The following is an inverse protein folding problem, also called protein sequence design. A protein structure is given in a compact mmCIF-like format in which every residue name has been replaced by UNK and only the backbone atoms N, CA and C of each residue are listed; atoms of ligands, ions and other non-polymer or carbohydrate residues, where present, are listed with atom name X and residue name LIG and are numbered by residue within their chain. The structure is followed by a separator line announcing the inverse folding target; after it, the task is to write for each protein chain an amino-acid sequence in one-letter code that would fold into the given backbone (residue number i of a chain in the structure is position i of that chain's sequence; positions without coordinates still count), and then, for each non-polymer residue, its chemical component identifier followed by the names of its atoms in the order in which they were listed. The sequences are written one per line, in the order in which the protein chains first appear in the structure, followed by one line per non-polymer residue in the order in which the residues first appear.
data_IF_936311024437
#
_entry.id   IF_936311024437
#
_cell.length_a   1.000
_cell.length_b   1.000
_cell.length_c   1.000
_cell.angle_alpha   90.00
_cell.angle_beta   90.00
_cell.angle_gamma   90.00
#
_symmetry.space_group_name_H-M   'P 1'
#
loop_
_entity.id
_entity.type
_entity.pdbx_description
1 polymer ?
#
# COMPACT_ATOMS: atom_id res chain seq x y z
N UNK A 1 27.18 -17.07 4.64
CA UNK A 1 27.01 -16.22 4.24
C UNK A 1 25.72 -15.69 3.89
N UNK A 2 25.86 -14.50 4.50
CA UNK A 2 24.21 -13.73 4.85
C UNK A 2 23.94 -13.16 3.51
N UNK A 3 22.84 -14.06 3.45
CA UNK A 3 21.58 -13.39 2.17
C UNK A 3 20.88 -12.59 3.06
N UNK A 4 21.55 -11.40 3.28
CA UNK A 4 20.33 -10.18 3.37
C UNK A 4 19.85 -10.01 2.31
N UNK A 5 18.48 -10.60 3.02
CA UNK A 5 16.68 -10.27 2.03
C UNK A 5 16.58 -8.88 1.94
N UNK A 6 17.34 -7.79 1.29
CA UNK A 6 16.84 -6.42 0.81
C UNK A 6 15.34 -6.19 0.91
N UNK A 7 14.75 -5.70 1.70
CA UNK A 7 13.76 -5.14 1.28
C UNK A 7 13.36 -4.51 0.01
N UNK A 8 12.77 -4.76 -0.51
CA UNK A 8 12.14 -3.84 -2.30
C UNK A 8 10.91 -3.57 -1.34
N UNK A 9 10.55 -2.38 -1.54
CA UNK A 9 9.16 -1.61 -2.47
C UNK A 9 8.82 -0.97 -3.57
N UNK A 10 8.49 -1.60 -3.88
CA UNK A 10 7.44 -1.50 -5.35
C UNK A 10 6.54 -0.69 -5.45
N UNK A 11 6.14 0.49 -5.89
CA UNK A 11 5.42 1.66 -5.73
C UNK A 11 5.02 1.54 -7.20
N UNK A 12 3.75 1.57 -7.55
CA UNK A 12 3.20 1.62 -8.92
C UNK A 12 2.31 2.91 -8.73
N UNK A 13 2.66 3.47 -9.67
CA UNK A 13 1.69 5.15 -9.60
C UNK A 13 0.91 5.46 -11.03
N UNK A 14 0.17 3.79 -11.04
CA UNK A 14 -0.44 4.05 -12.55
C UNK A 14 -1.88 3.19 -12.18
N UNK A 15 -2.71 2.95 -13.22
CA UNK A 15 -3.89 2.36 -13.10
C UNK A 15 -3.57 1.25 -13.86
N UNK A 16 -2.86 1.20 -14.63
CA UNK A 16 -1.87 -0.01 -15.20
C UNK A 16 -1.21 -0.65 -14.77
N UNK A 17 -0.21 -0.55 -13.50
CA UNK A 17 0.73 -0.52 -13.30
C UNK A 17 0.04 -1.50 -12.26
N UNK A 18 1.11 -3.09 -12.18
CA UNK A 18 0.93 -4.10 -11.50
C UNK A 18 1.75 -4.71 -11.42
N UNK A 19 2.02 -5.58 -10.43
CA UNK A 19 3.31 -6.73 -9.92
C UNK A 19 3.34 -7.40 -10.75
N UNK A 20 4.50 -7.79 -11.56
CA UNK A 20 5.10 -7.94 -12.35
C UNK A 20 4.48 -9.99 -12.29
N UNK A 21 4.55 -10.30 -13.76
CA UNK A 21 4.48 -12.36 -13.43
C UNK A 21 5.24 -12.93 -12.24
N UNK A 22 6.06 -12.61 -11.75
CA UNK A 22 7.32 -13.19 -11.24
C UNK A 22 6.73 -12.61 -10.00
N UNK A 23 6.96 -11.25 -9.44
CA UNK A 23 6.68 -10.99 -7.99
C UNK A 23 5.06 -11.80 -7.39
N UNK A 24 4.47 -12.00 -8.36
CA UNK A 24 3.35 -12.29 -8.39
C UNK A 24 3.41 -14.05 -8.30
N UNK A 25 3.87 -14.93 -8.63
CA UNK A 25 4.54 -16.16 -8.85
C UNK A 25 5.43 -16.36 -7.23
N UNK A 26 5.92 -15.53 -6.65
CA UNK A 26 6.59 -15.32 -5.80
C UNK A 26 6.08 -15.31 -4.56
N UNK A 27 5.77 -13.66 -4.51
CA UNK A 27 5.04 -13.19 -3.22
C UNK A 27 2.99 -13.54 -3.34
N UNK A 28 2.36 -13.82 -3.86
CA UNK A 28 1.85 -13.85 -4.06
C UNK A 28 0.63 -15.48 -3.88
N UNK A 29 1.64 -15.58 -3.20
CA UNK A 29 1.17 -17.44 -2.33
C UNK A 29 1.16 -17.95 -0.99
N UNK A 30 0.59 -18.77 -1.09
CA UNK A 30 0.00 -18.94 0.73
C UNK A 30 -1.36 -18.97 0.77
N UNK A 31 -1.64 -19.05 2.28
CA UNK A 31 -2.73 -18.05 3.31
C UNK A 31 -2.44 -16.55 3.08
N UNK A 32 -3.23 -15.49 2.73
CA UNK A 32 -3.18 -14.54 3.10
C UNK A 32 -4.31 -13.62 3.60
N UNK A 33 -4.45 -12.82 4.17
CA UNK A 33 -5.12 -11.95 5.37
C UNK A 33 -5.35 -10.62 4.13
N UNK A 34 -6.65 -10.43 3.75
CA UNK A 34 -6.96 -9.18 3.14
C UNK A 34 -8.37 -8.45 4.41
N UNK A 35 -7.21 -7.23 3.77
CA UNK A 35 -8.06 -6.18 4.75
C UNK A 35 -8.87 -4.88 4.00
N UNK A 36 -10.39 -4.67 4.46
CA UNK A 36 -10.62 -3.37 3.59
C UNK A 36 -10.83 -1.97 4.59
N UNK A 37 -10.45 -1.19 3.99
CA UNK A 37 -10.11 0.25 5.07
C UNK A 37 -11.21 1.63 3.79
N UNK A 38 -11.33 2.42 4.56
CA UNK A 38 -11.82 3.83 3.77
C UNK A 38 -13.80 3.25 3.73
N UNK A 39 -14.36 4.47 3.46
CA UNK A 39 -15.64 3.96 2.77
C UNK A 39 -15.55 2.83 1.23
N UNK A 40 -16.77 2.12 1.11
CA UNK A 40 -16.49 0.91 0.17
C UNK A 40 -15.16 0.40 -0.16
N UNK A 41 -14.35 0.49 0.94
CA UNK A 41 -13.13 -0.55 1.05
C UNK A 41 -12.25 0.08 -0.42
N UNK A 42 -12.01 1.29 -0.85
CA UNK A 42 -10.96 1.74 -1.28
C UNK A 42 -10.07 1.65 -1.09
N UNK A 43 -9.44 1.12 -0.08
CA UNK A 43 -8.09 0.95 0.41
C UNK A 43 -7.82 -0.60 0.85
N UNK A 44 -7.37 -1.43 0.06
CA UNK A 44 -7.26 -2.92 0.34
C UNK A 44 -6.04 -3.14 0.79
N UNK A 45 -5.06 -3.75 1.82
CA UNK A 45 -4.10 -4.54 1.95
C UNK A 45 -4.18 -5.95 1.92
N UNK A 46 -3.26 -6.61 1.56
CA UNK A 46 -3.80 -8.22 1.19
C UNK A 46 -2.10 -8.06 2.03
N UNK A 47 -2.03 -8.74 3.33
CA UNK A 47 -0.92 -9.34 3.99
C UNK A 47 -0.59 -11.29 3.18
N UNK A 48 0.77 -11.07 2.89
CA UNK A 48 1.06 -12.82 2.31
C UNK A 48 2.01 -12.82 3.30
N UNK A 49 2.82 -14.14 3.56
CA UNK A 49 3.45 -14.96 4.48
C UNK A 49 5.06 -14.23 4.43
N UNK A 50 5.25 -13.57 2.79
CA UNK A 50 6.72 -13.08 2.75
C UNK A 50 6.26 -11.70 2.21
N UNK A 51 5.13 -11.25 1.82
CA UNK A 51 4.65 -9.91 1.37
C UNK A 51 3.62 -9.27 1.93
N UNK A 52 3.35 -7.89 1.26
CA UNK A 52 2.39 -7.30 2.08
C UNK A 52 2.05 -6.32 0.38
N UNK A 53 0.68 -6.52 0.26
CA UNK A 53 0.39 -5.80 -1.51
C UNK A 53 -0.71 -4.64 -0.95
N UNK A 54 -0.24 -3.64 -0.97
CA UNK A 54 -1.73 -2.03 -0.90
C UNK A 54 -2.04 -1.83 -1.75
N UNK A 55 -3.49 -1.81 -2.28
CA UNK A 55 -4.18 -1.24 -3.26
C UNK A 55 -5.05 -0.03 -2.40
N UNK A 56 -4.64 1.39 -3.30
CA UNK A 56 -4.94 2.54 -2.82
C UNK A 56 -6.24 2.86 -4.33
N UNK A 57 -6.99 2.75 -4.35
CA UNK A 57 -8.07 3.38 -5.19
C UNK A 57 -8.42 4.54 -5.51
N UNK A 58 -7.79 5.54 -4.37
CA UNK A 58 -8.19 6.71 -4.04
C UNK A 58 -7.47 7.50 -4.76
N UNK A 59 -6.13 7.24 -4.82
CA UNK A 59 -4.53 7.73 -5.15
C UNK A 59 -4.27 7.14 -6.44
N UNK A 60 -4.83 5.72 -6.62
CA UNK A 60 -4.94 4.83 -7.85
C UNK A 60 -3.45 4.43 -7.45
N UNK A 61 -2.89 4.33 -6.39
CA UNK A 61 -1.65 4.10 -6.02
C UNK A 61 -1.37 2.22 -5.78
N UNK A 62 -0.38 1.49 -6.42
CA UNK A 62 -0.48 -0.01 -5.71
C UNK A 62 1.00 0.18 -4.95
N UNK A 63 1.10 -0.61 -4.14
CA UNK A 63 2.48 -1.30 -3.65
C UNK A 63 2.59 -2.29 -2.88
N UNK A 64 3.84 -2.71 -3.40
CA UNK A 64 4.31 -3.86 -3.19
C UNK A 64 5.37 -3.80 -2.00
N UNK A 65 4.85 -4.37 -1.29
CA UNK A 65 5.98 -4.64 -0.05
C UNK A 65 6.43 -6.01 0.00
N UNK A 66 8.00 -6.24 -0.22
CA UNK A 66 8.58 -7.20 -0.07
C UNK A 66 9.83 -7.86 0.90
N UNK A 67 9.71 -9.03 1.36
CA UNK A 67 10.41 -9.54 2.57
C UNK A 67 9.89 -10.07 3.54
N UNK A 68 11.15 -10.01 4.37
CA UNK A 68 10.97 -10.25 5.96
C UNK A 68 9.88 -9.28 6.67
N UNK A 69 9.04 -8.32 6.05
CA UNK A 69 8.22 -7.49 6.42
C UNK A 69 8.14 -7.20 7.73
N UNK A 70 8.34 -6.64 9.01
CA UNK A 70 7.68 -6.15 9.98
C UNK A 70 5.74 -5.71 9.56
N UNK A 71 5.20 -6.51 9.56
CA UNK A 71 3.79 -6.75 9.45
C UNK A 71 3.29 -5.91 9.94
N UNK A 72 4.08 -5.73 11.55
CA UNK A 72 3.23 -3.96 12.26
C UNK A 72 3.53 -3.15 11.59
N UNK A 73 4.79 -2.26 10.83
CA UNK A 73 5.05 -1.53 9.93
C UNK A 73 3.89 -1.19 8.83
N UNK A 74 4.09 -1.98 8.09
CA UNK A 74 2.89 -2.04 6.94
C UNK A 74 1.62 -1.61 7.53
N UNK A 75 1.07 -2.08 9.04
CA UNK A 75 -0.02 -1.52 9.74
C UNK A 75 -0.35 -0.63 9.85
N UNK A 76 0.94 0.15 10.27
CA UNK A 76 0.87 1.25 11.02
C UNK A 76 0.97 2.60 9.53
N UNK A 77 1.45 2.25 8.73
CA UNK A 77 1.87 2.97 7.40
C UNK A 77 0.24 3.15 6.80
N UNK A 78 -0.11 2.07 6.70
CA UNK A 78 -1.97 1.63 6.16
C UNK A 78 -2.44 2.25 7.39
N UNK A 79 -2.82 2.34 8.32
CA UNK A 79 -3.26 3.39 9.39
C UNK A 79 -3.18 4.80 8.88
N UNK A 80 -2.03 5.35 8.93
CA UNK A 80 -1.26 6.69 8.45
C UNK A 80 -2.31 7.30 7.12
N UNK A 81 -2.34 6.27 6.45
CA UNK A 81 -3.25 6.68 4.63
C UNK A 81 -4.17 6.68 5.36
N UNK A 82 -5.14 5.66 6.20
CA UNK A 82 -6.62 5.97 6.32
C UNK A 82 -7.27 6.99 7.06
N UNK A 83 -5.78 7.63 8.45
CA UNK A 83 -6.13 8.61 9.27
C UNK A 83 -5.96 10.20 8.26
N UNK A 84 -5.23 10.13 7.03
CA UNK A 84 -5.01 11.00 5.80
C UNK A 84 -6.25 11.46 5.29
N UNK A 85 -6.64 10.08 4.65
CA UNK A 85 -8.35 10.51 3.59
C UNK A 85 -9.03 10.75 4.84
N UNK A 86 -9.11 9.86 5.74
CA UNK A 86 -10.34 10.61 6.70
C UNK A 86 -10.19 11.59 7.29
N UNK A 87 -9.29 12.56 7.60
CA UNK A 87 -8.85 13.70 8.17
C UNK A 87 -9.51 14.50 7.04
N UNK A 88 -8.66 14.26 5.12
CA UNK A 88 -8.71 14.86 3.99
C UNK A 88 -10.24 15.05 3.74
N UNK A 89 -11.22 13.56 3.58
CA UNK A 89 -12.42 13.80 2.81
C UNK A 89 -13.31 14.31 4.21
N UNK A 90 -13.10 15.04 5.10
CA UNK A 90 -13.46 16.01 5.64
C UNK A 90 -12.78 17.61 5.83
N UNK A 91 -11.71 17.09 4.86
CA UNK A 91 -11.00 19.01 4.37
C UNK A 91 -10.73 19.44 3.24
N UNK A 92 -11.53 18.31 2.26
CA UNK A 92 -11.32 18.12 0.62
C UNK A 92 -12.05 20.10 0.30
N UNK A 93 -11.84 20.77 1.55
CA UNK A 93 -11.67 22.03 1.21
C UNK A 93 -10.87 23.11 1.28
N UNK A 94 -9.45 23.15 2.05
CA UNK A 94 -9.05 23.77 3.45
C UNK A 94 -7.53 23.68 2.42
N UNK A 95 -6.98 23.24 1.61
CA UNK A 95 -5.71 23.11 1.11
C UNK A 95 -5.96 23.91 -0.24
N UNK A 96 -6.17 24.68 -0.87
CA UNK A 96 -6.05 25.56 -2.17
C UNK A 96 -5.34 26.95 -1.60
N UNK A 97 -3.84 26.44 -1.25
CA UNK A 97 -3.16 27.36 -0.90
C UNK A 97 -1.35 27.20 -1.53
N UNK A 98 -1.49 26.75 -2.41
CA UNK A 98 -0.01 26.80 -3.32
C UNK A 98 -0.13 28.83 -3.61
N UNK A 99 0.10 29.41 -2.57
CA UNK A 99 0.83 30.89 -3.40
C UNK A 99 1.60 30.81 -3.98
N UNK A 100 1.72 31.24 -5.12
CA UNK A 100 2.68 31.91 -6.01
C UNK A 100 2.53 33.13 -6.66
N UNK A 101 3.08 33.78 -5.40
CA UNK A 101 3.13 35.31 -5.49
C UNK A 101 4.06 35.72 -7.20
#
# INVERSE_FOLDING_TARGET
MVTGTTMGVFRYENKYAAPTKEQREHYFNGEFEEFHFGPDGQIVLILYPEAAYLKDDIENVRILFTGNIDRQKVQDEVRRLVDYYEQNENGADVFSTGSKV
#
